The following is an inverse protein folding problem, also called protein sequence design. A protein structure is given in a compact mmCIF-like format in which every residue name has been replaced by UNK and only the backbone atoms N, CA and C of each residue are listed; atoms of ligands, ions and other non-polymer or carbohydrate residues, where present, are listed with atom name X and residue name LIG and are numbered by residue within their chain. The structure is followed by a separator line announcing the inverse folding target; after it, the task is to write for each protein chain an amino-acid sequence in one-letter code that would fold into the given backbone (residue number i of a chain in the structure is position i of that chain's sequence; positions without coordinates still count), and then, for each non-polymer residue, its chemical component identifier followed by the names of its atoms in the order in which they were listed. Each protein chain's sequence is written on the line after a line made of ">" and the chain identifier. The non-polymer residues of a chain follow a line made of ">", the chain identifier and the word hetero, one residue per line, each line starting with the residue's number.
data_IF_946493654475
#
_entry.id   IF_946493654475
#
_cell.length_a   1.000
_cell.length_b   1.000
_cell.length_c   1.000
_cell.angle_alpha   90.00
_cell.angle_beta   90.00
_cell.angle_gamma   90.00
#
_symmetry.space_group_name_H-M   'P 1'
#
loop_
_entity.id
_entity.type
_entity.pdbx_description
1 polymer ?
#
# COMPACT_ATOMS: atom_id res chain seq x y z
N UNK A 1 55.79 19.61 -42.46
CA UNK A 1 56.12 19.95 -40.77
C UNK A 1 54.71 20.39 -40.02
N UNK A 2 53.90 21.15 -40.67
CA UNK A 2 52.84 21.76 -39.86
C UNK A 2 51.51 20.75 -39.80
N UNK A 3 51.53 19.75 -40.98
CA UNK A 3 50.59 18.85 -40.58
C UNK A 3 50.43 17.23 -40.08
N UNK A 4 51.75 17.45 -39.55
CA UNK A 4 51.61 16.32 -39.04
C UNK A 4 51.93 16.61 -37.38
N UNK A 5 52.09 17.90 -37.08
CA UNK A 5 51.35 18.64 -35.86
C UNK A 5 50.04 18.68 -35.35
N UNK A 6 49.19 18.47 -36.01
CA UNK A 6 47.60 18.73 -36.55
C UNK A 6 47.09 17.22 -36.23
N UNK A 7 48.23 15.96 -36.56
CA UNK A 7 47.19 14.80 -36.54
C UNK A 7 47.64 14.85 -35.45
N UNK A 8 48.96 14.69 -34.44
CA UNK A 8 49.55 14.00 -33.18
C UNK A 8 48.60 15.20 -32.23
N UNK A 9 48.31 15.96 -32.64
CA UNK A 9 46.75 17.03 -31.43
C UNK A 9 45.82 15.93 -31.69
N UNK A 10 45.20 15.82 -32.96
CA UNK A 10 44.17 15.09 -32.49
C UNK A 10 43.95 13.62 -31.96
N UNK A 11 45.40 13.22 -32.43
CA UNK A 11 45.35 11.73 -31.20
C UNK A 11 45.24 11.85 -29.37
N UNK A 12 45.95 12.86 -29.13
CA UNK A 12 45.61 13.29 -27.80
C UNK A 12 44.38 13.70 -26.68
N UNK A 13 43.55 13.84 -27.73
CA UNK A 13 41.86 13.96 -27.44
C UNK A 13 41.43 13.41 -27.30
N UNK A 14 41.78 11.92 -28.07
CA UNK A 14 41.29 10.61 -28.21
C UNK A 14 41.58 9.76 -26.55
N UNK A 15 42.89 10.40 -25.78
CA UNK A 15 42.68 9.71 -24.50
C UNK A 15 41.93 9.63 -23.70
N UNK A 16 40.44 9.20 -24.01
CA UNK A 16 39.31 9.00 -22.95
C UNK A 16 40.16 7.97 -21.70
N UNK A 17 39.69 8.47 -20.39
CA UNK A 17 40.27 8.22 -19.08
C UNK A 17 40.00 6.50 -19.82
N UNK A 18 40.98 5.29 -19.46
CA UNK A 18 40.62 3.99 -19.49
C UNK A 18 40.89 3.51 -17.93
N UNK A 19 39.84 3.64 -17.63
CA UNK A 19 39.61 3.85 -16.50
C UNK A 19 39.24 2.56 -16.19
N UNK A 20 39.85 1.47 -14.51
CA UNK A 20 39.78 -0.08 -14.60
C UNK A 20 38.58 -0.02 -14.62
N UNK A 21 38.02 -0.98 -15.42
CA UNK A 21 36.38 -1.57 -15.72
C UNK A 21 36.00 -1.99 -14.12
N UNK A 22 34.64 -1.74 -13.29
CA UNK A 22 34.72 -1.54 -12.01
C UNK A 22 35.84 -1.16 -11.12
N UNK A 23 36.44 0.03 -11.24
CA UNK A 23 36.79 1.07 -10.49
C UNK A 23 36.37 2.20 -10.21
N UNK A 24 35.63 2.44 -9.13
CA UNK A 24 35.43 4.32 -9.13
C UNK A 24 36.31 4.50 -8.62
N UNK A 25 36.14 5.79 -9.16
CA UNK A 25 36.94 6.77 -8.29
C UNK A 25 36.52 7.73 -7.72
N UNK A 26 37.25 8.50 -6.64
CA UNK A 26 36.39 9.33 -5.46
C UNK A 26 37.63 9.87 -5.11
N UNK A 27 36.98 11.37 -4.70
CA UNK A 27 37.90 12.17 -3.73
C UNK A 27 38.95 11.54 -2.51
N UNK A 28 39.95 11.09 -2.58
CA UNK A 28 40.65 10.70 -1.63
C UNK A 28 40.68 8.71 -2.05
N UNK A 29 39.95 8.07 -2.36
CA UNK A 29 39.92 6.60 -2.43
C UNK A 29 38.78 6.23 -3.77
N UNK A 30 39.14 5.14 -3.84
CA UNK A 30 38.81 3.97 -4.81
C UNK A 30 37.74 3.01 -4.22
N UNK A 31 36.78 2.79 -5.14
CA UNK A 31 35.65 1.75 -4.95
C UNK A 31 36.13 0.71 -5.82
N UNK A 32 36.10 -0.63 -5.42
CA UNK A 32 36.26 -1.94 -6.44
C UNK A 32 34.29 -2.61 -6.68
N UNK A 33 34.05 -2.53 -7.77
CA UNK A 33 32.51 -2.81 -7.29
C UNK A 33 32.70 -4.03 -8.77
N UNK A 34 33.45 -4.68 -8.10
CA UNK A 34 33.31 -5.92 -9.05
C UNK A 34 33.11 -7.28 -8.48
N UNK A 35 32.42 -7.17 -7.47
CA UNK A 35 32.03 -8.32 -6.34
C UNK A 35 30.84 -7.77 -5.48
N UNK A 36 30.00 -8.33 -6.35
CA UNK A 36 28.56 -7.71 -5.80
C UNK A 36 27.91 -8.87 -4.89
N UNK A 37 27.58 -8.56 -3.48
CA UNK A 37 27.07 -9.82 -2.92
C UNK A 37 25.44 -10.02 -3.44
N UNK A 38 25.44 -11.12 -2.89
CA UNK A 38 24.07 -11.81 -2.84
C UNK A 38 22.93 -11.31 -2.88
N UNK A 39 22.92 -11.54 -1.51
CA UNK A 39 22.24 -10.68 -0.18
C UNK A 39 21.73 -9.29 -0.17
N UNK A 40 21.32 -8.71 -1.21
CA UNK A 40 21.04 -7.21 -1.53
C UNK A 40 19.72 -7.30 -1.99
N UNK A 41 19.01 -6.32 -1.08
CA UNK A 41 17.08 -6.25 -1.32
C UNK A 41 16.94 -4.78 -1.45
N UNK A 42 15.62 -4.63 -1.83
CA UNK A 42 15.00 -3.30 -2.23
C UNK A 42 14.76 -3.08 -0.67
N UNK A 43 15.11 -1.53 -0.39
CA UNK A 43 14.86 -0.62 0.73
C UNK A 43 12.82 -0.72 1.10
N UNK A 44 12.13 -0.03 0.11
CA UNK A 44 10.82 -0.35 -0.09
C UNK A 44 10.50 -1.61 -0.08
N UNK A 45 9.01 -2.24 0.50
CA UNK A 45 8.64 -3.41 1.16
C UNK A 45 7.33 -2.99 1.02
N UNK A 46 6.69 -2.30 1.12
CA UNK A 46 5.41 -1.92 1.59
C UNK A 46 4.66 -1.23 0.05
N UNK A 47 3.58 -1.08 0.24
CA UNK A 47 2.49 -0.37 -0.90
C UNK A 47 1.41 0.11 -0.14
N UNK A 48 1.16 1.37 0.31
CA UNK A 48 -0.10 1.85 1.01
C UNK A 48 -0.67 2.58 0.35
N UNK A 49 -2.05 2.34 0.29
CA UNK A 49 -3.53 3.16 -0.29
C UNK A 49 -3.98 3.93 0.51
N UNK A 50 -4.14 5.32 0.58
CA UNK A 50 -4.78 6.33 0.84
C UNK A 50 -6.29 6.41 -0.10
N UNK A 51 -7.05 7.75 0.57
CA UNK A 51 -7.88 8.72 -0.19
C UNK A 51 -7.39 9.89 0.27
N UNK A 52 -7.67 10.54 -0.33
CA UNK A 52 -7.12 12.22 0.00
C UNK A 52 -8.07 12.90 1.12
N UNK A 53 -9.28 12.39 0.66
CA UNK A 53 -10.86 12.99 1.58
C UNK A 53 -11.09 14.29 1.39
N UNK A 54 -10.75 15.01 -0.32
CA UNK A 54 -10.31 16.42 -0.73
C UNK A 54 -11.03 16.25 -1.88
N UNK A 55 -11.03 16.99 -2.81
CA UNK A 55 -10.85 17.66 -4.42
C UNK A 55 -9.35 17.56 -4.45
N UNK A 56 -8.94 17.17 -6.18
CA UNK A 56 -7.52 17.25 -6.52
C UNK A 56 -6.97 18.28 -6.09
N UNK A 57 -7.60 19.30 -6.46
CA UNK A 57 -6.19 20.71 -6.70
C UNK A 57 -6.05 20.68 -5.21
N UNK A 58 -6.97 20.91 -4.09
CA UNK A 58 -6.65 21.14 -2.70
C UNK A 58 -5.80 19.94 -2.21
N UNK A 59 -5.98 18.78 -2.44
CA UNK A 59 -5.17 17.64 -2.54
C UNK A 59 -3.59 17.76 -2.66
N UNK A 60 -3.42 17.99 -4.15
CA UNK A 60 -1.89 18.58 -4.56
C UNK A 60 -1.36 19.45 -4.14
N UNK A 61 -2.46 20.32 -3.43
CA UNK A 61 -1.58 21.60 -2.58
C UNK A 61 -0.83 20.91 -1.05
N UNK A 62 -1.87 20.19 -0.93
CA UNK A 62 -1.90 20.05 0.67
C UNK A 62 -0.40 19.10 0.39
N UNK A 63 -0.27 18.24 -0.48
CA UNK A 63 0.56 16.80 -0.60
C UNK A 63 2.35 17.27 -1.34
N UNK A 64 2.46 18.61 -1.51
CA UNK A 64 2.92 19.44 -1.87
C UNK A 64 3.67 20.41 -0.84
N UNK A 65 2.80 20.52 0.27
CA UNK A 65 3.25 21.61 1.52
C UNK A 65 4.16 20.59 2.53
N UNK A 66 5.08 21.42 3.22
CA UNK A 66 5.64 21.11 4.34
C UNK A 66 5.12 19.77 5.26
N UNK A 67 3.91 18.85 5.38
CA UNK A 67 3.64 18.41 6.37
C UNK A 67 3.05 17.18 6.15
N UNK A 68 3.44 16.79 5.12
CA UNK A 68 2.40 15.41 4.47
C UNK A 68 2.92 15.23 3.00
N UNK A 69 3.57 14.17 2.76
CA UNK A 69 3.76 13.81 0.99
C UNK A 69 3.19 12.65 0.86
N UNK A 70 3.02 12.41 -0.46
CA UNK A 70 2.64 11.15 -1.03
C UNK A 70 3.85 10.45 -2.43
N UNK A 71 3.91 9.46 -3.04
CA UNK A 71 4.37 9.43 -3.78
C UNK A 71 3.98 9.55 -5.23
N UNK A 72 2.80 9.49 -5.17
CA UNK A 72 1.52 9.50 -6.17
C UNK A 72 0.56 9.88 -5.87
N UNK A 73 -0.32 10.85 -6.67
CA UNK A 73 -1.66 11.14 -6.26
C UNK A 73 -2.61 10.28 -7.89
N UNK A 74 -3.88 9.94 -7.49
CA UNK A 74 -4.49 9.91 -8.80
C UNK A 74 -5.94 10.21 -8.96
N UNK A 75 -5.77 10.93 -9.66
CA UNK A 75 -7.42 11.63 -9.91
C UNK A 75 -8.80 10.40 -9.79
N UNK A 76 -9.58 11.15 -9.49
CA UNK A 76 -11.24 10.26 -9.48
C UNK A 76 -11.46 9.74 -10.71
N UNK A 77 -10.60 10.91 -12.04
CA UNK A 77 -11.04 10.48 -12.88
C UNK A 77 -9.96 10.89 -13.66
N UNK A 78 -8.95 10.18 -14.16
CA UNK A 78 -7.48 10.35 -14.31
C UNK A 78 -7.51 10.71 -15.62
N UNK A 79 -7.37 12.49 -16.14
CA UNK A 79 -7.07 12.80 -17.68
C UNK A 79 -5.97 11.87 -18.75
N UNK A 80 -6.83 12.10 -20.00
CA UNK A 80 -5.77 11.17 -20.54
C UNK A 80 -5.03 11.63 -21.81
N UNK A 81 -4.33 11.14 -22.14
CA UNK A 81 -2.96 11.90 -23.10
C UNK A 81 -2.22 10.72 -24.00
N UNK A 82 -2.25 10.80 -25.04
CA UNK A 82 -1.38 9.55 -25.58
C UNK A 82 -2.13 8.35 -25.35
N UNK A 83 -3.80 8.22 -25.19
CA UNK A 83 -4.55 6.87 -24.85
C UNK A 83 -4.10 7.07 -23.63
N UNK A 84 -3.49 7.29 -22.69
CA UNK A 84 -3.18 6.74 -21.15
C UNK A 84 -3.22 8.00 -20.79
N UNK A 85 -4.03 7.06 -18.76
CA UNK A 85 -4.28 8.07 -17.84
C UNK A 85 -2.88 8.72 -17.45
N UNK A 86 -3.31 10.11 -16.63
CA UNK A 86 -2.12 11.18 -15.88
C UNK A 86 -2.25 10.48 -14.78
N UNK A 87 -1.16 10.09 -13.94
CA UNK A 87 -0.90 10.32 -12.65
C UNK A 87 0.00 10.90 -12.13
N UNK A 88 -0.06 11.57 -11.11
CA UNK A 88 1.04 12.28 -10.60
C UNK A 88 1.86 11.65 -9.80
N UNK A 89 3.06 11.94 -9.56
CA UNK A 89 4.16 11.57 -9.18
C UNK A 89 4.90 12.93 -8.48
N UNK A 90 4.76 12.93 -7.04
CA UNK A 90 5.22 13.88 -6.29
C UNK A 90 6.46 13.91 -5.12
N UNK A 91 6.96 12.67 -5.43
CA UNK A 91 7.89 12.11 -4.28
C UNK A 91 8.82 11.15 -5.43
N UNK A 92 10.39 10.95 -5.70
CA UNK A 92 10.91 10.03 -6.60
C UNK A 92 10.71 8.64 -5.27
N UNK A 93 10.30 7.67 -6.05
CA UNK A 93 10.51 6.26 -5.06
C UNK A 93 11.70 6.06 -4.28
N UNK A 94 12.86 6.60 -4.48
CA UNK A 94 14.36 6.65 -3.78
C UNK A 94 14.23 7.27 -2.45
N UNK A 95 13.49 7.78 -2.50
CA UNK A 95 12.85 9.46 -1.18
C UNK A 95 12.00 8.36 -0.33
N UNK A 96 12.02 8.87 1.05
CA UNK A 96 10.84 8.27 1.64
C UNK A 96 9.55 9.98 1.25
N UNK A 97 8.63 9.93 1.41
CA UNK A 97 7.37 10.11 1.31
C UNK A 97 6.56 9.90 2.62
N UNK A 98 5.99 11.64 3.13
CA UNK A 98 5.50 11.65 4.85
C UNK A 98 3.65 11.49 4.06
N UNK A 99 3.56 9.85 4.62
CA UNK A 99 2.29 9.67 4.00
C UNK A 99 1.42 8.27 5.31
N UNK A 100 2.47 8.06 5.91
CA UNK A 100 1.56 6.82 6.72
C UNK A 100 1.83 7.41 8.48
N UNK A 101 2.58 8.57 8.91
CA UNK A 101 2.91 8.91 9.65
C UNK A 101 3.05 7.71 11.31
N UNK A 102 2.90 7.70 12.02
CA UNK A 102 2.87 6.26 13.59
C UNK A 102 2.54 5.40 13.10
N UNK A 103 2.96 4.61 12.43
CA UNK A 103 2.33 3.01 11.84
C UNK A 103 2.78 2.04 12.21
N UNK A 104 2.38 1.15 12.26
CA UNK A 104 3.29 -0.25 12.24
C UNK A 104 2.44 -1.26 11.24
N UNK A 105 3.55 -2.04 11.06
CA UNK A 105 3.00 -3.58 10.07
C UNK A 105 3.75 -4.78 9.80
N UNK A 106 3.46 -5.87 10.52
CA UNK A 106 4.75 -7.26 10.30
C UNK A 106 5.95 -7.14 11.09
N UNK A 107 5.47 -6.21 12.10
CA UNK A 107 6.68 -5.97 13.12
C UNK A 107 7.77 -5.12 12.47
N UNK A 108 7.23 -4.07 11.59
CA UNK A 108 7.57 -2.75 11.26
C UNK A 108 7.16 -1.99 12.10
N UNK A 109 7.42 -0.58 12.43
CA UNK A 109 7.16 0.36 12.28
C UNK A 109 7.90 1.90 11.44
N UNK A 110 7.59 2.73 11.45
CA UNK A 110 7.74 4.19 11.00
C UNK A 110 7.68 3.71 9.47
N UNK A 111 6.75 3.80 8.71
CA UNK A 111 6.52 3.11 7.55
C UNK A 111 6.99 3.61 6.34
N UNK A 112 6.86 4.93 6.48
CA UNK A 112 7.28 5.76 5.65
C UNK A 112 8.55 5.88 4.49
N UNK A 113 9.73 4.86 5.90
CA UNK A 113 10.80 4.52 5.41
C UNK A 113 11.23 3.03 4.68
N UNK A 114 10.21 2.53 4.54
CA UNK A 114 9.88 1.02 3.64
C UNK A 114 8.56 0.91 2.46
N UNK A 115 7.81 2.21 2.17
CA UNK A 115 6.87 2.17 1.84
C UNK A 115 6.70 3.56 0.60
N UNK A 116 6.05 2.76 -0.42
CA UNK A 116 5.63 3.68 -1.50
C UNK A 116 3.89 3.95 -0.78
N UNK A 117 3.32 5.32 -0.80
CA UNK A 117 2.59 6.04 -0.45
C UNK A 117 1.75 6.32 -1.75
N UNK A 118 0.29 5.35 -2.52
CA UNK A 118 -0.39 6.41 -3.35
C UNK A 118 -1.71 6.74 -2.69
N UNK A 119 -1.97 8.13 -3.23
CA UNK A 119 -3.07 9.37 -2.67
C UNK A 119 -4.25 8.81 -3.82
N UNK A 120 -5.37 8.67 -3.25
CA UNK A 120 -6.83 8.86 -4.51
C UNK A 120 -7.43 9.76 -4.08
N UNK A 121 -7.80 10.63 -5.32
CA UNK A 121 -8.35 11.31 -4.89
C UNK A 121 -10.33 10.87 -4.86
N UNK A 122 -10.21 10.79 -3.63
CA UNK A 122 -11.83 10.49 -3.19
C UNK A 122 -12.43 10.98 -1.83
N UNK A 123 -13.74 11.63 -1.45
CA UNK A 123 -14.13 12.13 -0.54
C UNK A 123 -13.94 11.34 0.58
N UNK A 124 -13.43 9.82 0.95
CA UNK A 124 -13.46 8.99 2.00
C UNK A 124 -15.05 9.18 2.63
N UNK A 125 -15.21 9.30 4.11
CA UNK A 125 -16.38 9.29 4.49
C UNK A 125 -17.11 10.68 4.86
N UNK A 126 -18.45 10.43 5.04
CA UNK A 126 -19.05 11.72 5.70
C UNK A 126 -20.13 11.36 6.52
N UNK A 127 -20.82 11.95 7.20
CA UNK A 127 -21.86 12.06 8.27
C UNK A 127 -22.98 12.23 7.58
N UNK A 128 -24.19 11.64 7.31
CA UNK A 128 -25.01 11.37 6.85
C UNK A 128 -26.38 10.82 8.19
N UNK A 129 -27.38 12.11 8.97
CA UNK A 129 -27.73 11.33 9.91
C UNK A 129 -27.37 10.43 11.27
N UNK A 130 -26.27 10.80 11.55
CA UNK A 130 -25.03 9.96 12.03
C UNK A 130 -24.58 8.87 12.01
N UNK A 131 -24.86 8.84 10.62
CA UNK A 131 -24.17 7.66 9.58
C UNK A 131 -23.20 7.82 9.00
N UNK A 132 -21.82 7.24 9.25
CA UNK A 132 -21.10 7.00 8.42
C UNK A 132 -21.27 6.27 6.60
N UNK A 133 -20.72 7.00 5.86
CA UNK A 133 -20.80 6.85 4.45
C UNK A 133 -19.65 6.84 3.80
N UNK A 134 -19.17 6.07 3.21
CA UNK A 134 -17.80 6.41 2.28
C UNK A 134 -18.72 6.44 0.63
N UNK A 135 -17.56 7.37 -0.31
CA UNK A 135 -17.63 7.57 -1.21
C UNK A 135 -17.27 5.80 -2.32
N UNK A 136 -17.82 5.80 -3.49
CA UNK A 136 -17.13 4.84 -4.31
C UNK A 136 -16.25 5.20 -4.50
N UNK A 137 -15.76 4.31 -4.97
CA UNK A 137 -14.40 4.59 -6.27
C UNK A 137 -14.72 4.37 -7.86
N UNK A 138 -14.35 5.53 -8.54
CA UNK A 138 -14.54 5.72 -9.86
C UNK A 138 -13.57 4.47 -10.71
N UNK A 139 -14.78 3.83 -11.75
CA UNK A 139 -13.69 2.73 -12.38
C UNK A 139 -12.61 3.05 -12.78
N UNK A 140 -12.20 4.50 -13.59
CA UNK A 140 -11.68 5.16 -14.09
C UNK A 140 -10.08 4.65 -13.36
N UNK A 141 -10.53 5.63 -12.17
CA UNK A 141 -9.17 5.52 -11.14
C UNK A 141 -8.71 4.29 -10.96
N UNK A 142 -9.57 3.24 -10.79
CA UNK A 142 -8.87 1.73 -10.34
C UNK A 142 -8.29 1.36 -11.48
N UNK A 143 -8.79 1.59 -12.84
CA UNK A 143 -8.32 1.24 -14.11
C UNK A 143 -6.58 1.54 -14.05
N UNK A 144 -6.44 3.03 -13.85
CA UNK A 144 -4.97 3.84 -14.02
C UNK A 144 -4.17 3.28 -12.65
N UNK A 145 -4.74 2.72 -11.66
CA UNK A 145 -4.32 2.02 -10.44
C UNK A 145 -3.40 1.06 -10.40
N UNK A 146 -4.34 0.02 -11.34
CA UNK A 146 -3.78 -1.25 -11.48
C UNK A 146 -2.28 -1.56 -12.41
N UNK A 147 -2.35 -0.31 -13.65
CA UNK A 147 -0.66 -0.62 -13.69
C UNK A 147 0.50 -0.18 -13.15
N UNK A 148 0.00 0.87 -12.29
CA UNK A 148 0.56 1.18 -11.76
C UNK A 148 1.15 0.86 -10.62
N UNK A 149 0.30 -0.09 -9.89
CA UNK A 149 0.71 -0.73 -8.58
C UNK A 149 1.51 -2.36 -8.89
N UNK A 150 1.28 -2.77 -10.46
CA UNK A 150 1.86 -3.56 -10.85
C UNK A 150 3.47 -3.05 -11.18
N UNK A 151 3.57 -2.08 -11.38
CA UNK A 151 4.58 -1.71 -11.42
C UNK A 151 5.94 -1.40 -10.38
N UNK A 152 4.75 -0.58 -9.53
CA UNK A 152 5.28 -0.81 -8.87
C UNK A 152 5.84 -2.08 -7.68
N UNK A 153 4.91 -3.21 -7.53
CA UNK A 153 4.98 -4.78 -6.79
C UNK A 153 6.29 -5.20 -8.17
N UNK A 154 6.54 -4.91 -9.16
CA UNK A 154 7.17 -5.71 -9.55
C UNK A 154 8.96 -5.11 -9.72
N UNK A 155 9.17 -4.29 -9.49
CA UNK A 155 9.90 -3.31 -9.29
C UNK A 155 10.66 -3.50 -7.96
N UNK A 156 9.80 -3.70 -6.61
CA UNK A 156 10.75 -3.77 -5.67
C UNK A 156 10.04 -5.51 -5.00
N UNK A 157 9.77 -6.02 -5.84
CA UNK A 157 9.58 -7.40 -5.38
C UNK A 157 8.52 -7.67 -3.76
N UNK A 158 7.76 -6.59 -4.25
CA UNK A 158 6.62 -6.37 -2.91
C UNK A 158 5.80 -7.53 -3.04
N UNK A 159 5.37 -8.86 -2.05
CA UNK A 159 4.52 -9.53 -1.37
C UNK A 159 3.14 -8.85 -0.94
N UNK A 160 2.66 -9.99 -1.78
CA UNK A 160 0.92 -9.64 -1.76
C UNK A 160 0.42 -8.82 -0.41
N UNK A 161 0.99 -10.02 0.96
CA UNK A 161 0.74 -9.38 2.03
C UNK A 161 1.03 -8.02 3.01
N UNK A 162 2.24 -7.06 1.30
CA UNK A 162 2.61 -5.92 2.00
C UNK A 162 1.93 -4.72 0.94
N UNK A 163 0.68 -5.11 0.33
CA UNK A 163 -0.24 -3.98 -0.27
C UNK A 163 -1.43 -3.88 0.66
N UNK A 164 -1.14 -2.83 1.37
CA UNK A 164 -2.25 -2.15 2.55
C UNK A 164 -2.98 -1.05 2.33
N UNK A 165 -3.51 -0.72 3.51
CA UNK A 165 -4.76 0.28 3.60
C UNK A 165 -3.94 0.94 4.43
N UNK A 166 -3.95 2.19 4.84
CA UNK A 166 -3.64 3.37 5.52
C UNK A 166 -4.35 3.08 7.00
N UNK A 167 -5.64 2.04 6.80
CA UNK A 167 -6.33 1.59 7.83
C UNK A 167 -5.23 0.17 8.52
N UNK A 168 -4.77 -0.40 7.69
CA UNK A 168 -4.39 -1.69 8.13
C UNK A 168 -2.86 -1.22 8.83
N UNK A 169 -1.91 -0.30 8.50
CA UNK A 169 -0.70 0.22 9.17
C UNK A 169 -1.17 1.18 10.11
N UNK A 170 -2.46 2.03 10.41
CA UNK A 170 -2.42 2.76 11.77
C UNK A 170 -4.45 2.63 12.22
N UNK A 171 -4.84 1.35 12.73
CA UNK A 171 -6.69 1.09 12.75
C UNK A 171 -6.54 2.06 14.02
N UNK A 172 -6.14 2.46 14.93
CA UNK A 172 -6.56 3.33 15.60
C UNK A 172 -7.07 4.88 14.91
N UNK A 173 -6.14 5.31 13.89
CA UNK A 173 -6.18 6.92 13.62
C UNK A 173 -7.25 6.81 11.81
N UNK A 174 -6.54 5.65 11.52
CA UNK A 174 -7.09 5.74 9.77
C UNK A 174 -8.36 4.89 9.54
N UNK A 175 -8.75 4.85 8.54
CA UNK A 175 -9.70 4.52 8.18
C UNK A 175 -9.87 4.53 6.48
N UNK A 176 -8.92 4.89 5.76
CA UNK A 176 -8.34 4.78 4.24
C UNK A 176 -7.56 3.16 3.57
N UNK A 177 -8.23 3.54 2.86
CA UNK A 177 -8.87 4.05 1.86
C UNK A 177 -10.54 3.36 1.84
N UNK A 178 -10.63 2.88 3.26
CA UNK A 178 -11.96 2.21 3.39
C UNK A 178 -12.86 1.05 2.63
N UNK A 179 -14.18 0.57 2.92
CA UNK A 179 -14.57 -0.37 3.08
C UNK A 179 -15.06 -0.34 1.06
N UNK A 180 -15.32 0.35 0.61
CA UNK A 180 -15.68 0.55 -0.63
C UNK A 180 -14.62 0.22 -1.63
N UNK A 181 -13.51 0.27 -1.55
CA UNK A 181 -11.96 0.11 -1.91
C UNK A 181 -11.86 -1.17 -2.21
N UNK A 182 -11.94 -1.29 -4.05
CA UNK A 182 -12.21 -2.92 -4.31
C UNK A 182 -11.16 -3.61 -4.42
N UNK A 183 -10.24 -3.92 -2.82
CA UNK A 183 -9.19 -4.59 -2.88
C UNK A 183 -9.42 -6.24 -3.59
N UNK A 184 -10.74 -7.16 -3.30
CA UNK A 184 -11.03 -8.42 -4.12
C UNK A 184 -10.61 -8.33 -5.59
N UNK A 185 -11.33 -7.38 -6.53
CA UNK A 185 -10.79 -7.46 -7.78
C UNK A 185 -9.48 -6.43 -8.13
N UNK A 186 -8.42 -5.98 -7.13
CA UNK A 186 -7.12 -6.33 -6.81
C UNK A 186 -6.43 -7.32 -7.08
N UNK A 187 -6.60 -8.09 -5.70
CA UNK A 187 -6.10 -9.17 -5.78
C UNK A 187 -6.49 -10.30 -7.26
N UNK A 188 -7.36 -10.12 -8.14
CA UNK A 188 -7.25 -10.77 -8.80
C UNK A 188 -7.02 -10.39 -10.06
N UNK A 189 -6.07 -9.25 -10.19
CA UNK A 189 -5.22 -8.31 -11.32
C UNK A 189 -4.03 -9.05 -10.36
N UNK A 190 -3.33 -9.89 -9.77
CA UNK A 190 -2.50 -9.62 -8.50
C UNK A 190 -1.42 -8.79 -7.73
N UNK A 191 -2.55 -7.89 -7.44
CA UNK A 191 -2.22 -7.02 -6.43
C UNK A 191 -2.87 -6.62 -5.25
N UNK A 192 -1.82 -7.37 -3.94
CA UNK A 192 -2.53 -7.62 -2.80
C UNK A 192 -3.22 -8.67 -2.50
N UNK A 193 -3.26 -9.51 -1.43
CA UNK A 193 -3.72 -10.79 -0.70
C UNK A 193 -5.13 -10.42 -0.55
N UNK A 194 -5.79 -11.67 -1.21
CA UNK A 194 -7.10 -12.07 -0.84
C UNK A 194 -7.14 -13.76 -0.21
N UNK A 195 -7.68 -13.88 0.36
CA UNK A 195 -7.67 -15.81 0.71
C UNK A 195 -8.38 -16.15 -0.03
N UNK A 196 -8.21 -17.31 -0.52
CA UNK A 196 -8.78 -18.74 -1.11
C UNK A 196 -10.28 -18.82 -0.23
N UNK A 197 -11.36 -18.97 -1.50
CA UNK A 197 -12.47 -19.27 -0.76
C UNK A 197 -12.91 -20.65 -0.43
N UNK A 198 -12.31 -21.66 -0.50
CA UNK A 198 -12.30 -22.58 -0.09
C UNK A 198 -11.95 -22.87 1.28
N UNK A 199 -10.49 -22.46 1.36
CA UNK A 199 -9.84 -22.37 2.88
C UNK A 199 -10.66 -21.47 3.36
N UNK A 200 -11.55 -20.25 3.26
CA UNK A 200 -12.21 -19.43 4.15
C UNK A 200 -12.88 -20.71 4.58
N UNK A 201 -13.65 -21.17 3.64
CA UNK A 201 -14.80 -22.02 4.85
C UNK A 201 -14.63 -23.34 5.08
N UNK A 202 -13.14 -23.88 5.10
CA UNK A 202 -12.59 -25.09 5.53
C UNK A 202 -12.45 -24.09 7.25
N UNK A 203 -11.93 -22.95 7.37
CA UNK A 203 -11.91 -22.32 8.62
C UNK A 203 -13.17 -22.27 9.39
N UNK A 204 -14.45 -22.16 8.51
CA UNK A 204 -15.78 -21.55 9.18
C UNK A 204 -16.10 -22.63 9.52
N UNK A 205 -15.66 -24.03 9.22
CA UNK A 205 -16.11 -24.91 9.98
C UNK A 205 -17.81 -25.32 10.68
N UNK A 206 -18.44 -25.22 9.36
CA UNK A 206 -19.51 -25.24 9.24
C UNK A 206 -20.43 -24.20 10.59
N UNK A 207 -19.74 -22.95 11.07
CA UNK A 207 -20.51 -21.93 11.38
C UNK A 207 -21.39 -21.08 10.66
N UNK A 208 -22.33 -20.22 11.17
CA UNK A 208 -22.94 -19.39 10.42
C UNK A 208 -21.78 -18.13 10.20
N UNK A 209 -21.63 -16.98 9.38
CA UNK A 209 -20.55 -16.33 8.71
C UNK A 209 -20.49 -15.31 9.80
N UNK A 210 -22.01 -15.43 10.67
CA UNK A 210 -21.71 -14.08 11.56
C UNK A 210 -22.01 -15.01 13.04
N UNK A 211 -21.47 -15.82 13.40
CA UNK A 211 -21.39 -16.79 14.47
C UNK A 211 -20.28 -15.84 15.18
N UNK A 212 -20.28 -15.48 16.87
CA UNK A 212 -19.84 -14.64 17.49
C UNK A 212 -18.21 -15.64 18.15
N UNK A 213 -17.16 -14.75 18.51
CA UNK A 213 -15.93 -15.66 18.39
C UNK A 213 -14.94 -14.64 19.59
N UNK A 214 -14.29 -15.66 20.37
CA UNK A 214 -13.35 -14.47 21.20
C UNK A 214 -12.92 -13.80 20.42
N UNK A 215 -12.78 -12.97 21.33
CA UNK A 215 -11.82 -11.30 20.68
C UNK A 215 -10.44 -11.45 20.70
N UNK A 216 -10.15 -11.97 21.94
CA UNK A 216 -8.22 -12.42 22.57
C UNK A 216 -8.16 -13.11 20.70
N UNK A 217 -8.44 -13.97 20.61
CA UNK A 217 -7.99 -15.24 19.95
C UNK A 217 -7.54 -14.70 18.28
N UNK A 218 -8.96 -13.90 17.97
CA UNK A 218 -8.84 -12.95 16.81
C UNK A 218 -7.72 -12.14 16.78
N UNK A 219 -7.77 -11.20 17.88
CA UNK A 219 -6.91 -10.02 18.06
C UNK A 219 -4.87 -11.17 17.78
N UNK A 220 -5.10 -12.00 18.52
CA UNK A 220 -3.85 -13.12 18.42
C UNK A 220 -3.45 -13.27 16.43
N UNK A 221 -4.32 -13.48 15.86
CA UNK A 221 -4.66 -13.98 14.64
C UNK A 221 -3.96 -12.52 14.00
N UNK A 222 -4.87 -11.79 13.87
CA UNK A 222 -4.44 -10.05 13.66
C UNK A 222 -2.97 -9.39 13.68
N UNK A 223 -2.49 -10.12 15.05
CA UNK A 223 -1.07 -9.46 15.71
C UNK A 223 -0.30 -10.75 14.34
N UNK A 224 -0.14 -11.52 14.36
CA UNK A 224 0.92 -12.57 13.04
C UNK A 224 0.29 -12.34 12.02
N UNK A 225 -0.72 -11.35 11.60
CA UNK A 225 -0.90 -11.23 10.03
C UNK A 225 -0.29 -9.82 10.12
N UNK A 226 -0.41 -9.26 10.91
CA UNK A 226 0.81 -7.53 10.75
C UNK A 226 0.11 -6.75 11.32
N UNK A 227 -1.24 -6.55 12.04
CA UNK A 227 -2.04 -5.54 12.56
C UNK A 227 -1.15 -5.27 13.91
N UNK A 228 -1.02 -3.93 14.33
CA UNK A 228 -0.81 -3.13 15.60
C UNK A 228 -1.90 -3.47 16.65
N UNK A 229 -1.71 -4.54 17.59
CA UNK A 229 -2.26 -5.11 19.07
C UNK A 229 -1.83 -5.32 20.15
N UNK A 230 -2.09 -4.60 21.05
CA UNK A 230 -1.42 -4.09 22.34
C UNK A 230 -1.94 -5.40 23.31
N UNK A 231 -1.42 -5.49 24.69
CA UNK A 231 -1.81 -6.79 25.42
C UNK A 231 -3.13 -5.95 26.26
N UNK A 232 -3.00 -4.44 26.60
CA UNK A 232 -4.06 -3.55 27.49
C UNK A 232 -4.40 -2.75 26.93
N UNK A 233 -5.48 -3.20 25.34
CA UNK A 233 -6.08 -2.38 24.49
C UNK A 233 -7.72 -2.18 24.93
N UNK A 234 -8.31 -1.29 25.13
CA UNK A 234 -9.49 -0.58 25.25
C UNK A 234 -10.75 -1.70 24.41
N UNK A 235 -11.35 -2.30 25.00
CA UNK A 235 -12.67 -3.19 23.96
C UNK A 235 -12.91 -1.55 22.72
N UNK A 236 -12.80 -0.60 22.54
CA UNK A 236 -12.48 0.51 21.35
C UNK A 236 -11.40 0.51 20.69
N UNK A 237 -10.43 0.15 21.09
CA UNK A 237 -9.20 0.42 20.47
C UNK A 237 -8.75 -1.31 19.87
N UNK A 238 -9.39 -2.25 20.26
CA UNK A 238 -9.54 -3.89 19.98
C UNK A 238 -10.57 -3.76 18.77
N UNK A 239 -11.87 -2.78 18.83
CA UNK A 239 -13.02 -3.03 17.76
C UNK A 239 -12.07 -2.02 16.73
N UNK A 240 -11.27 -1.31 16.59
CA UNK A 240 -10.66 -0.39 15.89
C UNK A 240 -9.83 -1.02 14.86
N UNK A 241 -9.11 -1.93 15.70
CA UNK A 241 -8.37 -3.56 14.77
C UNK A 241 -8.66 -4.41 13.69
N UNK A 242 -10.11 -4.02 14.56
CA UNK A 242 -10.88 -5.03 13.54
C UNK A 242 -11.48 -4.80 12.54
N UNK A 243 -12.08 -3.12 12.17
CA UNK A 243 -12.47 -2.41 11.91
C UNK A 243 -11.56 -2.10 10.22
N UNK A 244 -10.47 -2.15 10.39
CA UNK A 244 -9.47 -2.24 9.32
C UNK A 244 -9.53 -3.41 8.35
N UNK A 245 -9.91 -4.57 8.84
CA UNK A 245 -9.61 -5.70 8.30
C UNK A 245 -10.87 -5.81 6.87
N UNK A 246 -10.78 -5.48 5.70
CA UNK A 246 -11.44 -6.04 4.18
C UNK A 246 -12.25 -7.24 4.30
N UNK A 247 -13.50 -7.06 4.13
CA UNK A 247 -14.91 -8.01 4.44
C UNK A 247 -14.35 -9.09 2.98
N UNK A 248 -14.14 -10.24 3.16
CA UNK A 248 -13.86 -11.44 2.05
C UNK A 248 -15.09 -11.67 1.45
N UNK A 249 -16.15 -11.24 2.12
CA UNK A 249 -17.73 -11.51 1.09
C UNK A 249 -18.34 -11.13 0.41
N UNK A 250 -18.85 -11.10 -0.87
CA UNK A 250 -19.42 -10.11 -1.92
C UNK A 250 -20.85 -9.29 -1.63
N UNK A 251 -20.86 -7.97 -2.35
CA UNK A 251 -21.82 -7.25 -2.19
C UNK A 251 -23.11 -7.76 -2.04
N UNK A 252 -23.27 -8.75 -2.58
CA UNK A 252 -24.88 -9.43 -2.51
C UNK A 252 -25.20 -9.71 -0.97
N UNK A 253 -23.86 -10.25 0.25
CA UNK A 253 -24.60 -10.29 1.42
C UNK A 253 -24.61 -8.88 2.18
N UNK A 254 -24.21 -8.21 1.48
CA UNK A 254 -24.24 -7.02 2.57
C UNK A 254 -25.12 -5.76 1.41
N UNK A 255 -25.60 -6.26 0.71
CA UNK A 255 -27.16 -5.31 -0.03
C UNK A 255 -28.53 -6.20 0.25
N UNK A 256 -28.60 -6.72 0.98
CA UNK A 256 -29.67 -7.74 1.39
C UNK A 256 -29.85 -6.63 2.60
N UNK A 257 -29.05 -5.73 3.66
CA UNK A 257 -29.03 -4.99 4.26
C UNK A 257 -29.40 -3.00 4.08
N UNK A 258 -30.71 -2.87 2.86
CA UNK A 258 -31.44 -2.29 2.62
C UNK A 258 -31.82 -1.14 4.16
N UNK A 259 -31.26 -1.63 5.31
CA UNK A 259 -31.39 -0.83 6.35
C UNK A 259 -29.82 -0.74 7.47
N UNK A 260 -28.82 -1.28 6.72
CA UNK A 260 -27.80 -0.84 7.74
C UNK A 260 -26.91 0.51 7.66
N UNK A 261 -27.09 1.49 8.10
CA UNK A 261 -26.95 2.86 8.22
C UNK A 261 -26.03 3.05 9.78
N UNK A 262 -25.23 2.44 9.93
CA UNK A 262 -24.81 2.40 11.52
C UNK A 262 -23.59 1.84 11.39
N UNK A 263 -22.49 2.29 11.60
CA UNK A 263 -20.88 2.28 11.57
C UNK A 263 -20.72 1.48 13.12
N UNK A 264 -21.13 1.71 14.33
CA UNK A 264 -21.23 0.69 15.23
C UNK A 264 -21.40 -0.83 15.40
N UNK A 265 -22.67 -0.77 14.96
CA UNK A 265 -23.57 -2.46 14.96
C UNK A 265 -23.23 -3.05 13.50
N UNK A 266 -22.79 -2.76 12.58
CA UNK A 266 -22.74 -3.58 11.05
C UNK A 266 -21.15 -4.44 11.23
N UNK A 267 -20.85 -4.63 12.21
CA UNK A 267 -19.38 -5.34 12.44
C UNK A 267 -18.97 -5.60 13.80
N UNK A 268 -19.68 -5.61 14.60
CA UNK A 268 -19.77 -6.12 16.05
C UNK A 268 -19.57 -7.68 16.25
N UNK A 269 -19.82 -9.06 14.94
CA UNK A 269 -19.97 -10.25 15.10
C UNK A 269 -19.01 -10.64 13.29
N UNK A 270 -17.95 -10.41 13.06
CA UNK A 270 -17.13 -11.02 11.81
C UNK A 270 -15.95 -11.17 12.31
N UNK A 271 -15.84 -12.20 13.65
CA UNK A 271 -14.77 -12.46 14.04
C UNK A 271 -13.91 -13.97 13.60
N UNK A 272 -14.27 -14.49 12.49
CA UNK A 272 -13.71 -15.53 12.30
C UNK A 272 -13.95 -15.95 10.57
N UNK A 273 -14.08 -15.02 9.46
CA UNK A 273 -13.92 -15.03 8.13
C UNK A 273 -12.23 -14.02 8.55
N UNK A 274 -12.11 -13.43 9.02
CA UNK A 274 -11.18 -12.76 9.81
C UNK A 274 -9.75 -13.84 10.13
N UNK A 275 -10.36 -14.81 11.10
CA UNK A 275 -9.63 -15.86 11.37
C UNK A 275 -9.16 -16.77 10.28
N UNK A 276 -10.01 -16.93 9.22
CA UNK A 276 -9.67 -17.83 8.06
C UNK A 276 -8.71 -16.92 7.17
N UNK A 277 -8.61 -15.87 7.14
CA UNK A 277 -8.11 -14.82 6.25
C UNK A 277 -6.31 -15.00 7.33
N UNK A 278 -5.99 -14.62 8.14
CA UNK A 278 -4.88 -14.84 9.88
C UNK A 278 -4.58 -16.07 9.60
N UNK A 279 -5.40 -16.81 9.77
CA UNK A 279 -4.48 -18.65 9.86
C UNK A 279 -3.84 -19.45 8.63
N UNK A 280 -4.28 -18.67 7.20
CA UNK A 280 -4.00 -18.87 6.23
C UNK A 280 -3.16 -17.81 5.84
N UNK A 281 -2.67 -17.08 6.28
CA UNK A 281 -1.62 -16.19 5.98
C UNK A 281 -0.36 -16.64 7.09
N UNK A 282 -0.65 -17.28 8.32
CA UNK A 282 0.23 -17.72 8.92
C UNK A 282 0.88 -19.00 8.52
N UNK A 283 0.37 -19.76 7.39
CA UNK A 283 1.17 -20.68 6.69
C UNK A 283 2.43 -20.27 5.74
N UNK A 284 2.15 -18.91 5.40
CA UNK A 284 3.56 -18.40 4.43
C UNK A 284 4.70 -17.93 5.10
N UNK A 285 4.25 -18.24 6.58
CA UNK A 285 5.68 -17.61 7.64
C UNK A 285 6.66 -18.99 7.91
#
# INVERSE_FOLDING_TARGET
>A
MRRVFWLVAAALLLAGCTGEKGIVEKEGYQLDTRRQAQAAYPRIKVLVIHYTADDFDSSLATLTDKQVSSHYLVPAVPPRYNGKPRIWQLVPEQELAWHAGISAWRGATRLNDTSIGIELENRGWQKSAGVKYFAPFEPAQIQALIPLAKDIIARYYIKPENVVAHADIAPQRKDDPGPLFPWKQLAQQGIGAWPDAQRVNFYLAGRAPHTPVETASLLELLARYGYDVKPDMTPREQRRVDYGVPDAFPPDVIQRRSGCRNSGDCRSVAGEIRAGLARQFSVVA
#
